data_IF_749895715677
#
_entry.id   IF_749895715677
#
_cell.length_a   1.000
_cell.length_b   1.000
_cell.length_c   1.000
_cell.angle_alpha   90.00
_cell.angle_beta   90.00
_cell.angle_gamma   90.00
#
_symmetry.space_group_name_H-M   'P 1'
#
loop_
_entity.id
_entity.type
_entity.pdbx_description
1 polymer ?
#
# COMPACT_ATOMS: atom_id res chain seq x y z
N UNK A 1 9.91 -9.42 -22.12
CA UNK A 1 10.14 -8.00 -21.42
C UNK A 1 9.26 -7.12 -21.13
N UNK A 2 7.95 -7.53 -20.83
CA UNK A 2 6.70 -7.07 -20.24
C UNK A 2 7.03 -7.11 -18.50
N UNK A 3 7.30 -8.46 -17.71
CA UNK A 3 7.28 -9.22 -16.67
C UNK A 3 8.41 -8.30 -15.87
N UNK A 4 9.38 -7.78 -16.37
CA UNK A 4 10.99 -7.65 -15.95
C UNK A 4 10.08 -6.06 -15.80
N UNK A 5 9.55 -5.26 -16.34
CA UNK A 5 9.19 -4.00 -16.46
C UNK A 5 7.95 -3.77 -15.59
N UNK A 6 7.40 -4.60 -15.11
CA UNK A 6 6.37 -4.50 -14.09
C UNK A 6 6.68 -4.94 -13.06
N UNK A 7 8.12 -5.88 -13.32
CA UNK A 7 8.99 -6.22 -11.30
C UNK A 7 9.15 -4.77 -10.78
N UNK A 8 9.75 -4.17 -11.76
CA UNK A 8 10.48 -2.88 -11.79
C UNK A 8 9.72 -1.82 -11.17
N UNK A 9 8.39 -1.51 -12.00
CA UNK A 9 7.02 -0.95 -11.09
C UNK A 9 6.72 -0.69 -10.11
N UNK A 10 6.49 -2.12 -10.00
CA UNK A 10 6.16 -2.91 -8.02
C UNK A 10 7.45 -2.79 -7.07
N UNK A 11 8.64 -2.12 -7.12
CA UNK A 11 9.60 -2.36 -6.44
C UNK A 11 9.20 -1.75 -5.41
N UNK A 12 9.66 -1.92 -4.36
CA UNK A 12 9.18 -1.16 -3.03
C UNK A 12 10.41 0.11 -3.32
N UNK A 13 9.58 0.98 -2.99
CA UNK A 13 9.83 2.72 -2.88
C UNK A 13 10.66 2.58 -1.39
N UNK A 14 12.48 2.71 -1.36
CA UNK A 14 13.18 2.88 -0.45
C UNK A 14 13.54 4.38 0.05
N UNK A 15 12.64 5.00 -0.75
CA UNK A 15 12.39 6.98 0.02
C UNK A 15 11.57 7.08 -0.94
N UNK A 16 11.14 8.61 0.39
CA UNK A 16 10.08 9.42 0.26
C UNK A 16 9.70 9.95 -1.16
N UNK A 17 10.90 10.53 -1.56
CA UNK A 17 10.70 10.81 -2.72
C UNK A 17 10.16 9.95 -4.43
N UNK A 18 10.58 8.67 -3.81
CA UNK A 18 10.19 7.65 -4.81
C UNK A 18 8.67 6.75 -4.37
N UNK A 19 8.04 7.73 -3.52
CA UNK A 19 6.57 7.26 -3.39
C UNK A 19 5.72 8.11 -4.52
N UNK A 20 6.48 9.23 -5.42
CA UNK A 20 5.83 10.37 -6.34
C UNK A 20 4.31 10.78 -5.78
N UNK A 21 4.35 10.72 -4.20
CA UNK A 21 2.96 11.42 -3.86
C UNK A 21 3.61 12.43 -2.93
N UNK A 22 2.58 13.55 -2.74
CA UNK A 22 3.50 14.87 -1.80
C UNK A 22 3.86 13.95 -0.59
N UNK A 23 4.82 14.36 0.07
CA UNK A 23 5.09 13.99 1.83
C UNK A 23 4.07 14.54 2.86
N UNK A 24 3.37 15.84 2.80
CA UNK A 24 2.26 15.91 3.72
C UNK A 24 1.09 15.24 3.79
N UNK A 25 0.83 14.11 2.60
CA UNK A 25 0.02 13.23 2.29
C UNK A 25 0.22 12.03 3.31
N UNK A 26 1.61 11.39 3.33
CA UNK A 26 2.20 10.81 3.87
C UNK A 26 2.30 10.75 5.84
N UNK A 27 2.48 12.25 5.85
CA UNK A 27 2.62 12.74 7.33
C UNK A 27 1.00 12.23 7.76
N UNK A 28 0.59 13.06 6.99
CA UNK A 28 -0.94 13.29 7.76
C UNK A 28 -1.48 11.71 7.80
N UNK A 29 -1.43 10.53 7.19
CA UNK A 29 -1.56 9.06 7.02
C UNK A 29 -1.13 8.40 8.80
N UNK A 30 0.31 9.12 9.04
CA UNK A 30 1.03 8.68 10.08
C UNK A 30 0.64 9.34 11.45
N UNK A 31 0.27 10.77 11.30
CA UNK A 31 -0.58 11.31 12.11
C UNK A 31 -2.19 10.54 12.77
N UNK A 32 -3.09 10.12 11.65
CA UNK A 32 -4.12 9.99 11.53
C UNK A 32 -4.15 7.80 12.45
N UNK A 33 -2.80 7.30 11.58
CA UNK A 33 -2.54 6.18 12.50
C UNK A 33 -2.35 6.04 14.10
N UNK A 34 -1.30 6.95 14.47
CA UNK A 34 -1.26 7.26 15.84
C UNK A 34 -2.05 7.70 16.78
N UNK A 35 -3.37 8.69 16.26
CA UNK A 35 -4.22 9.23 16.43
C UNK A 35 -5.12 7.94 17.14
N UNK A 36 -5.25 6.83 15.82
CA UNK A 36 -6.42 5.77 16.04
C UNK A 36 -5.84 4.93 16.92
N UNK A 37 -4.31 4.84 16.55
CA UNK A 37 -3.58 3.31 17.08
C UNK A 37 -3.44 3.68 18.82
N UNK A 38 -2.71 5.08 18.95
CA UNK A 38 -1.95 5.29 20.22
C UNK A 38 -0.43 5.29 19.71
N UNK A 39 0.32 4.67 20.39
CA UNK A 39 1.62 4.33 20.40
C UNK A 39 1.51 2.79 19.41
N UNK A 40 2.24 3.31 18.20
CA UNK A 40 2.82 2.81 17.20
C UNK A 40 4.24 2.11 16.64
N UNK A 41 4.79 1.05 16.48
CA UNK A 41 6.00 0.74 16.29
C UNK A 41 6.11 1.04 14.66
N UNK A 42 7.33 0.82 14.18
CA UNK A 42 7.89 0.95 12.70
C UNK A 42 6.80 -0.70 11.69
N UNK A 43 7.11 -1.72 12.55
CA UNK A 43 6.53 -2.72 11.72
C UNK A 43 5.01 -2.68 11.60
N UNK A 44 4.49 -1.88 12.69
CA UNK A 44 2.74 -1.64 12.37
C UNK A 44 2.11 -0.70 11.60
N UNK A 45 3.26 0.45 11.42
CA UNK A 45 3.47 1.54 9.79
C UNK A 45 3.78 0.86 8.93
N UNK A 46 4.40 0.07 8.74
CA UNK A 46 5.20 -0.80 7.53
C UNK A 46 3.57 -1.60 7.21
N UNK A 47 2.81 -2.15 8.09
CA UNK A 47 2.01 -3.09 8.09
C UNK A 47 0.64 -2.71 7.10
N UNK A 48 0.00 -1.57 8.59
CA UNK A 48 -0.89 -0.74 7.51
C UNK A 48 -0.52 0.54 6.73
N UNK A 49 0.42 0.63 6.38
CA UNK A 49 0.57 1.83 5.36
C UNK A 49 1.24 0.97 3.93
N UNK A 50 2.12 -0.16 3.90
CA UNK A 50 2.52 -0.53 2.87
C UNK A 50 4.02 0.06 2.41
N UNK A 51 4.05 0.56 3.51
CA UNK A 51 5.23 1.02 3.40
C UNK A 51 6.85 0.76 3.90
N UNK A 52 8.33 0.77 3.21
CA UNK A 52 9.30 0.27 3.97
C UNK A 52 9.87 0.67 4.66
N UNK A 53 10.39 0.15 6.00
CA UNK A 53 10.71 0.47 6.89
C UNK A 53 11.82 1.56 7.18
N UNK A 54 12.29 1.33 6.35
CA UNK A 54 13.85 2.71 5.76
C UNK A 54 12.56 3.66 5.59
N UNK A 55 11.95 3.84 4.69
CA UNK A 55 11.08 5.45 4.46
C UNK A 55 10.53 5.93 5.85
N UNK A 56 9.42 5.05 6.44
CA UNK A 56 9.18 5.95 7.80
C UNK A 56 10.09 5.82 8.89
N UNK A 57 11.39 5.03 8.72
CA UNK A 57 12.23 5.55 9.95
C UNK A 57 12.71 6.92 9.52
N UNK A 58 13.24 7.04 8.29
CA UNK A 58 13.70 8.51 7.72
C UNK A 58 12.58 9.95 8.13
N UNK A 59 11.34 9.65 8.21
CA UNK A 59 10.29 10.40 8.06
C UNK A 59 9.71 10.30 10.05
N UNK A 60 9.97 9.27 10.33
CA UNK A 60 9.61 9.79 11.46
C UNK A 60 10.27 10.10 12.77
N UNK A 61 11.86 10.18 12.17
CA UNK A 61 12.78 10.83 12.50
C UNK A 61 13.05 12.44 12.33
N UNK A 62 12.28 12.62 11.30
CA UNK A 62 12.12 14.07 10.84
C UNK A 62 10.81 14.62 11.73
N UNK A 63 10.04 13.99 12.09
CA UNK A 63 8.72 14.76 12.46
C UNK A 63 8.82 14.29 14.34
N UNK A 64 9.91 13.76 14.70
CA UNK A 64 10.23 13.97 15.94
C UNK A 64 11.49 15.57 15.86
N UNK A 65 12.21 15.66 14.95
CA UNK A 65 13.03 16.69 14.81
C UNK A 65 11.83 17.75 15.43
N UNK A 66 10.89 17.66 14.24
CA UNK A 66 10.10 19.00 14.27
C UNK A 66 8.73 18.84 15.62
N UNK A 67 9.48 18.02 16.65
CA UNK A 67 7.98 17.54 17.64
C UNK A 67 7.01 17.61 17.67
N UNK A 68 6.74 16.73 16.33
CA UNK A 68 4.87 16.53 16.07
C UNK A 68 4.95 14.95 16.64
N UNK A 69 5.93 14.42 16.77
CA UNK A 69 5.71 12.73 17.34
C UNK A 69 7.18 12.67 18.20
N UNK A 70 6.89 11.51 19.34
CA UNK A 70 7.64 11.34 19.89
C UNK A 70 8.30 10.19 20.35
N UNK A 71 9.52 9.57 20.51
CA UNK A 71 9.74 7.61 21.30
C UNK A 71 9.36 7.17 22.53
N UNK A 72 8.44 6.62 22.52
CA UNK A 72 7.58 6.55 23.78
C UNK A 72 8.17 5.30 24.38
N UNK A 73 8.46 4.41 23.77
CA UNK A 73 9.71 3.22 23.87
C UNK A 73 10.87 2.80 23.10
N UNK A 74 11.71 2.76 23.36
CA UNK A 74 13.12 2.29 22.86
C UNK A 74 13.02 0.71 22.57
N UNK A 75 13.54 0.73 21.58
CA UNK A 75 13.90 -0.90 21.34
C UNK A 75 14.97 -1.25 21.43
N UNK A 76 15.18 -2.62 21.09
CA UNK A 76 17.06 -3.27 20.84
C UNK A 76 17.27 -3.30 19.97
N UNK A 77 16.99 -2.67 19.03
CA UNK A 77 17.55 -2.34 17.03
C UNK A 77 17.22 -1.50 17.01
N UNK A 78 18.16 0.00 17.49
CA UNK A 78 18.12 1.81 17.08
C UNK A 78 16.82 1.97 16.58
N UNK A 79 16.72 3.01 15.83
CA UNK A 79 15.70 3.56 15.66
C UNK A 79 14.40 2.49 14.50
N UNK A 80 14.82 1.73 14.20
CA UNK A 80 13.62 1.06 13.34
C UNK A 80 12.79 0.23 14.49
N UNK A 81 13.63 0.01 15.44
CA UNK A 81 12.71 -0.91 17.34
C UNK A 81 11.85 -0.16 17.48
N UNK A 82 11.99 1.47 17.29
CA UNK A 82 10.90 2.64 18.29
C UNK A 82 9.83 2.23 18.17
N UNK A 83 8.96 2.75 19.09
CA UNK A 83 7.45 3.11 19.11
C UNK A 83 7.70 4.32 19.07
N UNK A 84 6.54 4.92 18.37
CA UNK A 84 6.54 6.70 18.19
C UNK A 84 4.78 6.44 18.82
N UNK A 85 4.45 8.14 19.72
CA UNK A 85 3.57 8.49 20.08
C UNK A 85 3.28 10.01 19.91
N UNK A 86 1.97 10.41 19.28
CA UNK A 86 1.86 12.50 19.12
C UNK A 86 1.97 12.77 20.29
N UNK A 87 2.93 13.74 20.25
CA UNK A 87 3.13 15.05 21.06
C UNK A 87 1.94 15.83 21.43
N UNK A 88 1.23 16.71 22.09
CA UNK A 88 0.70 17.57 22.05
C UNK A 88 0.67 18.83 20.75
N UNK A 89 1.22 19.14 19.97
CA UNK A 89 1.60 19.12 18.59
C UNK A 89 0.81 18.57 18.09
N UNK A 90 1.45 17.33 17.96
CA UNK A 90 1.34 16.12 16.93
C UNK A 90 -0.12 16.00 16.64
N UNK A 91 -0.78 15.73 17.90
CA UNK A 91 -2.13 15.76 18.29
C UNK A 91 -3.14 16.60 17.57
N UNK A 92 -2.68 18.20 17.79
CA UNK A 92 -3.45 19.20 17.19
C UNK A 92 -3.29 18.74 15.69
N UNK A 93 -2.29 18.40 14.86
CA UNK A 93 -1.89 17.76 13.64
C UNK A 93 -2.67 17.09 13.18
N UNK A 94 -2.79 15.91 13.94
CA UNK A 94 -4.26 14.82 13.85
C UNK A 94 -5.25 15.29 13.04
N UNK A 95 -5.92 16.40 14.31
CA UNK A 95 -7.04 16.80 13.80
C UNK A 95 -7.40 17.55 12.77
N UNK A 96 -6.30 18.66 12.37
CA UNK A 96 -6.28 18.94 11.27
C UNK A 96 -6.22 17.98 10.10
N UNK A 97 -5.80 16.83 10.23
CA UNK A 97 -5.31 15.48 9.17
C UNK A 97 -6.76 14.95 8.73
N UNK A 98 -7.40 14.75 10.21
CA UNK A 98 -8.93 13.90 10.01
C UNK A 98 -9.74 14.78 8.86
N UNK A 99 -9.82 16.37 9.53
CA UNK A 99 -10.21 17.02 8.85
C UNK A 99 -10.58 17.31 7.53
N UNK A 100 -8.85 16.97 6.76
CA UNK A 100 -9.28 16.90 5.35
C UNK A 100 -9.48 15.23 4.73
N UNK A 101 -9.30 14.29 5.57
CA UNK A 101 -9.93 13.23 4.99
C UNK A 101 -10.07 12.00 6.55
N UNK A 102 -10.34 11.02 6.48
CA UNK A 102 -10.69 9.95 7.35
C UNK A 102 -9.82 8.50 7.09
N UNK A 103 -9.31 8.87 5.67
CA UNK A 103 -8.78 7.31 5.54
C UNK A 103 -7.56 7.29 6.19
N UNK A 104 -7.55 5.97 6.52
CA UNK A 104 -6.39 5.64 7.33
C UNK A 104 -5.73 3.81 6.93
N UNK A 105 -4.78 3.82 6.53
CA UNK A 105 -4.06 2.34 4.88
C UNK A 105 -3.10 2.13 4.62
N UNK A 106 -3.16 1.89 3.44
CA UNK A 106 -2.00 1.74 2.13
C UNK A 106 -1.89 2.87 1.70
N UNK A 107 -0.89 3.43 1.50
CA UNK A 107 -0.88 4.88 1.00
C UNK A 107 -0.49 4.70 -0.73
N UNK A 108 -1.77 5.78 -1.14
CA UNK A 108 -1.85 6.17 -2.48
C UNK A 108 -0.57 6.03 -3.28
N UNK A 109 -1.38 5.56 -4.55
CA UNK A 109 -0.05 5.85 -5.32
C UNK A 109 -0.31 6.93 -6.37
N UNK A 110 0.39 6.53 -7.29
CA UNK A 110 0.15 7.98 -8.76
C UNK A 110 -0.52 7.32 -9.53
N UNK A 111 -1.74 7.81 -10.21
CA UNK A 111 -2.70 7.88 -11.08
C UNK A 111 -2.01 6.80 -12.48
N UNK A 112 -0.96 7.57 -12.71
CA UNK A 112 0.38 7.19 -14.14
C UNK A 112 0.55 5.42 -14.06
N UNK A 113 1.20 5.67 -12.20
CA UNK A 113 1.76 4.36 -12.25
C UNK A 113 1.41 3.46 -12.09
N UNK A 114 -0.30 3.54 -11.35
CA UNK A 114 -1.30 2.83 -11.21
C UNK A 114 -1.80 2.28 -13.08
N UNK A 115 -2.07 3.21 -13.83
CA UNK A 115 -2.07 2.84 -15.12
C UNK A 115 -1.50 2.22 -16.31
N UNK A 116 -0.04 2.49 -15.92
CA UNK A 116 1.11 1.80 -16.55
C UNK A 116 1.27 0.57 -16.22
N UNK A 117 1.08 0.26 -14.66
CA UNK A 117 1.01 -1.24 -13.97
C UNK A 117 0.00 -2.46 -14.74
N UNK A 118 -1.51 -1.85 -14.89
CA UNK A 118 -2.31 -1.96 -15.28
C UNK A 118 -2.25 -2.80 -16.42
N UNK A 119 -1.99 -1.43 -17.85
CA UNK A 119 -1.65 -1.94 -18.97
C UNK A 119 -0.52 -2.98 -18.85
N UNK A 120 0.55 -2.89 -18.51
CA UNK A 120 1.74 -4.41 -19.08
C UNK A 120 0.73 -5.14 -18.41
N UNK A 121 0.47 -5.67 -17.23
CA UNK A 121 -0.44 -7.16 -16.62
C UNK A 121 -1.43 -7.32 -17.55
N UNK A 122 -2.29 -6.58 -18.37
CA UNK A 122 -3.55 -6.74 -18.91
C UNK A 122 -2.84 -7.26 -20.43
N UNK A 123 -1.55 -6.74 -21.25
CA UNK A 123 -1.14 -7.00 -22.26
C UNK A 123 -0.74 -8.33 -22.07
N UNK A 124 -0.68 -9.33 -21.19
CA UNK A 124 -0.44 -10.33 -20.87
C UNK A 124 -1.38 -11.43 -21.31
N UNK A 125 -2.21 -11.52 -22.79
CA UNK A 125 -2.91 -12.37 -22.86
C UNK A 125 -2.59 -14.22 -22.92
N UNK A 126 -3.12 -14.50 -21.76
CA UNK A 126 -2.68 -16.04 -21.47
C UNK A 126 -4.08 -17.03 -22.69
N UNK A 127 -3.91 -17.69 -23.19
CA UNK A 127 -5.09 -18.14 -24.39
C UNK A 127 -5.56 -19.28 -23.32
N UNK A 128 -6.36 -18.96 -22.82
CA UNK A 128 -7.15 -19.92 -21.53
C UNK A 128 -7.84 -20.89 -23.18
N UNK A 129 -7.45 -22.60 -23.01
CA UNK A 129 -8.25 -23.24 -23.63
C UNK A 129 -9.86 -23.62 -22.93
N UNK A 130 -10.35 -24.36 -23.87
CA UNK A 130 -11.65 -24.84 -23.23
C UNK A 130 -11.66 -25.79 -22.32
N UNK A 131 -10.80 -27.12 -22.06
CA UNK A 131 -10.71 -27.88 -20.95
C UNK A 131 -9.95 -26.92 -19.67
N UNK A 132 -9.17 -26.24 -20.13
CA UNK A 132 -9.16 -25.00 -18.52
C UNK A 132 -10.50 -24.40 -17.96
N UNK A 133 -11.23 -23.54 -18.85
CA UNK A 133 -12.56 -23.10 -18.35
C UNK A 133 -13.53 -24.19 -17.84
N UNK A 134 -13.65 -25.81 -18.72
CA UNK A 134 -14.43 -27.34 -18.20
C UNK A 134 -13.76 -26.85 -16.69
N UNK A 135 -12.44 -27.52 -16.61
CA UNK A 135 -11.72 -27.91 -15.37
C UNK A 135 -11.91 -27.09 -14.05
N UNK A 136 -12.09 -25.80 -14.45
CA UNK A 136 -11.93 -24.81 -13.51
C UNK A 136 -13.57 -24.59 -13.08
N UNK A 137 -14.58 -25.28 -13.92
CA UNK A 137 -15.70 -24.88 -13.11
C UNK A 137 -16.31 -26.24 -12.66
N UNK A 138 -15.50 -27.16 -12.57
CA UNK A 138 -16.07 -28.47 -12.29
C UNK A 138 -16.30 -28.92 -10.94
N UNK A 139 -16.43 -27.79 -10.04
CA UNK A 139 -16.73 -28.11 -8.56
C UNK A 139 -18.13 -27.38 -8.80
N UNK A 140 -18.20 -26.60 -9.54
CA UNK A 140 -20.38 -25.92 -9.95
C UNK A 140 -21.03 -26.25 -10.89
N UNK A 141 -22.64 -26.45 -10.43
CA UNK A 141 -23.01 -27.15 -10.67
C UNK A 141 -23.96 -26.49 -12.15
N UNK A 142 -23.89 -26.73 -12.74
CA UNK A 142 -24.02 -25.33 -14.33
C UNK A 142 -24.65 -26.21 -14.85
N UNK A 143 -25.28 -25.11 -16.14
CA UNK A 143 -26.19 -25.97 -17.84
C UNK A 143 -24.66 -26.66 -18.23
N UNK A 144 -25.43 -27.61 -18.90
CA UNK A 144 -24.40 -28.00 -20.17
C UNK A 144 -24.50 -27.16 -20.83
N UNK A 145 -22.96 -27.14 -21.07
CA UNK A 145 -22.08 -26.29 -22.43
C UNK A 145 -21.89 -24.58 -21.77
N UNK A 146 -22.28 -24.80 -20.59
CA UNK A 146 -21.96 -23.24 -20.36
C UNK A 146 -20.51 -22.59 -20.40
N UNK A 147 -19.24 -23.80 -19.79
CA UNK A 147 -18.01 -23.47 -20.42
C UNK A 147 -17.90 -22.59 -21.72
N UNK A 148 -18.71 -23.04 -22.96
CA UNK A 148 -18.45 -22.19 -24.34
C UNK A 148 -19.36 -20.73 -24.09
N UNK A 149 -20.13 -21.09 -23.43
CA UNK A 149 -21.12 -19.20 -23.33
C UNK A 149 -19.80 -18.35 -22.45
N UNK A 150 -19.35 -18.60 -21.71
CA UNK A 150 -18.10 -17.70 -21.15
C UNK A 150 -17.22 -18.26 -21.80
N UNK A 151 -16.52 -18.76 -22.24
CA UNK A 151 -15.20 -18.93 -22.63
C UNK A 151 -14.52 -18.13 -23.58
N UNK A 152 -15.74 -16.80 -24.43
CA UNK A 152 -14.99 -15.86 -25.20
C UNK A 152 -14.68 -14.78 -23.95
N UNK A 153 -15.62 -14.30 -22.92
CA UNK A 153 -15.73 -13.53 -22.28
C UNK A 153 -14.08 -13.62 -21.53
N UNK A 154 -14.06 -15.10 -20.81
CA UNK A 154 -12.44 -15.50 -20.23
C UNK A 154 -11.36 -15.73 -20.88
N UNK A 155 -11.78 -15.14 -22.10
CA UNK A 155 -10.22 -15.53 -23.10
C UNK A 155 -10.45 -13.63 -23.46
N UNK A 156 -10.93 -13.12 -23.31
CA UNK A 156 -10.83 -11.44 -23.79
C UNK A 156 -10.31 -10.68 -22.73
N UNK A 157 -10.56 -10.67 -21.44
CA UNK A 157 -10.43 -10.47 -20.67
C UNK A 157 -8.79 -10.50 -19.66
#
# INVERSE_FOLDING_TARGET
MSTAKLMTLLAPAMTVENLGIPVGLVQDLIFRLLFNEGDVNIARFSEVMGLHPRVLDGLLSQMKQEHSVEVTKAGSLGSISFTYGLTEKGMKRAGDAFDRSQYVGRIPVPLEDYTEAILIQTQTTQRITPSQVQRALSNLILPENFHRKIGPAVNAG
#
